data_IF_207239139386
#
_entry.id   IF_207239139386
#
_cell.length_a   1.000
_cell.length_b   1.000
_cell.length_c   1.000
_cell.angle_alpha   90.00
_cell.angle_beta   90.00
_cell.angle_gamma   90.00
#
_symmetry.space_group_name_H-M   'P 1'
#
loop_
_entity.id
_entity.type
_entity.pdbx_description
1 polymer ?
#
# COMPACT_ATOMS: atom_id res chain seq x y z
N UNK A 1 -23.97 -8.33 -17.38
CA UNK A 1 -24.80 -6.50 -16.50
C UNK A 1 -25.16 -6.90 -15.90
N UNK A 2 -25.08 -6.04 -15.06
CA UNK A 2 -25.39 -5.35 -13.58
C UNK A 2 -25.92 -3.54 -13.92
N UNK A 3 -26.61 -3.43 -13.10
CA UNK A 3 -27.26 -2.16 -12.79
C UNK A 3 -27.12 -1.64 -11.26
N UNK A 4 -26.26 -0.40 -10.83
CA UNK A 4 -26.20 -0.03 -9.50
C UNK A 4 -26.58 1.53 -9.70
N UNK A 5 -27.14 1.99 -8.80
CA UNK A 5 -27.56 3.50 -8.63
C UNK A 5 -26.84 3.98 -7.37
N UNK A 6 -26.54 5.24 -7.39
CA UNK A 6 -25.94 6.13 -6.68
C UNK A 6 -26.70 7.34 -6.40
N UNK A 7 -27.62 7.50 -5.13
CA UNK A 7 -27.48 8.74 -4.74
C UNK A 7 -27.03 9.65 -4.36
N UNK A 8 -27.21 11.10 -4.26
CA UNK A 8 -26.03 12.22 -4.11
C UNK A 8 -26.72 13.61 -3.79
N UNK A 9 -26.26 14.27 -2.77
CA UNK A 9 -27.12 15.54 -2.20
C UNK A 9 -25.64 16.24 -2.32
N UNK A 10 -25.57 17.24 -2.71
CA UNK A 10 -24.60 18.61 -2.06
C UNK A 10 -24.51 19.32 -0.94
N UNK A 11 -23.78 19.52 -0.30
CA UNK A 11 -23.32 20.31 0.86
C UNK A 11 -24.61 21.22 1.10
N UNK A 12 -25.07 21.98 2.29
CA UNK A 12 -25.35 23.46 2.46
C UNK A 12 -24.64 24.34 1.89
N UNK A 13 -24.99 25.44 1.53
CA UNK A 13 -23.73 26.30 0.98
C UNK A 13 -22.84 26.63 -0.10
N UNK A 14 -23.19 25.79 -1.01
CA UNK A 14 -22.40 25.36 -2.33
C UNK A 14 -22.81 26.98 -3.32
N UNK A 15 -21.62 27.29 -3.92
CA UNK A 15 -22.01 28.45 -4.83
C UNK A 15 -22.84 27.99 -6.23
N UNK A 16 -23.78 28.86 -6.48
CA UNK A 16 -24.53 28.66 -7.73
C UNK A 16 -23.61 28.65 -9.02
N UNK A 17 -23.78 27.56 -9.67
CA UNK A 17 -23.01 27.16 -10.62
C UNK A 17 -22.00 26.40 -10.36
N UNK A 18 -21.36 26.29 -9.16
CA UNK A 18 -20.18 25.65 -9.32
C UNK A 18 -20.25 24.43 -9.23
N UNK A 19 -21.71 23.59 -8.99
CA UNK A 19 -22.15 22.39 -8.77
C UNK A 19 -21.45 21.47 -10.03
N UNK A 20 -20.34 20.63 -9.57
CA UNK A 20 -19.76 19.76 -10.44
C UNK A 20 -19.52 18.06 -10.01
N UNK A 21 -19.98 17.45 -10.84
CA UNK A 21 -20.30 15.91 -10.36
C UNK A 21 -18.96 15.23 -11.51
N UNK A 22 -17.99 14.63 -11.29
CA UNK A 22 -17.46 13.83 -12.08
C UNK A 22 -17.63 12.63 -11.75
N UNK A 23 -17.86 11.42 -13.46
CA UNK A 23 -17.62 9.94 -13.17
C UNK A 23 -16.50 10.15 -13.88
N UNK A 24 -16.30 8.98 -13.31
CA UNK A 24 -14.69 8.38 -13.92
C UNK A 24 -14.73 6.74 -14.23
N UNK A 25 -14.44 6.12 -14.78
CA UNK A 25 -14.48 4.51 -15.58
C UNK A 25 -13.07 4.31 -15.86
N UNK A 26 -12.91 3.17 -15.65
CA UNK A 26 -11.67 1.99 -15.60
C UNK A 26 -12.01 0.96 -15.91
N UNK A 27 -11.54 -0.26 -16.85
CA UNK A 27 -11.72 -1.50 -17.10
C UNK A 27 -11.19 -2.08 -16.10
N UNK A 28 -10.13 -1.44 -15.74
CA UNK A 28 -9.11 -2.03 -14.18
C UNK A 28 -10.11 -1.99 -12.93
N UNK A 29 -10.35 -2.66 -11.89
CA UNK A 29 -10.34 -2.97 -10.82
C UNK A 29 -9.37 -2.11 -9.63
N UNK A 30 -8.34 -2.16 -10.39
CA UNK A 30 -7.48 -1.47 -9.57
C UNK A 30 -7.32 -0.24 -10.78
N UNK A 31 -7.82 0.75 -11.69
CA UNK A 31 -7.23 1.20 -12.51
C UNK A 31 -7.33 2.75 -11.94
N UNK A 32 -8.20 3.12 -10.95
CA UNK A 32 -7.80 4.16 -10.45
C UNK A 32 -6.47 4.28 -9.48
N UNK A 33 -6.12 3.01 -9.07
CA UNK A 33 -4.81 3.02 -8.39
C UNK A 33 -3.24 3.20 -8.90
N UNK A 34 -3.52 3.33 -10.33
CA UNK A 34 -2.32 3.19 -11.17
C UNK A 34 -1.89 5.00 -10.93
N UNK A 35 -2.60 6.07 -10.63
CA UNK A 35 -2.25 7.58 -10.89
C UNK A 35 -1.28 8.03 -9.23
N UNK A 36 -0.18 8.47 -10.17
CA UNK A 36 0.43 8.86 -8.48
C UNK A 36 1.63 7.69 -8.31
N UNK A 37 1.82 7.01 -8.65
CA UNK A 37 2.39 5.75 -8.20
C UNK A 37 3.87 5.67 -8.64
N UNK A 38 4.31 7.03 -9.93
CA UNK A 38 5.40 7.26 -10.47
C UNK A 38 6.12 8.29 -9.03
N UNK A 39 5.58 8.71 -8.48
CA UNK A 39 5.47 9.68 -7.14
C UNK A 39 6.32 8.69 -5.93
N UNK A 40 5.84 7.84 -5.85
CA UNK A 40 6.29 6.62 -4.93
C UNK A 40 8.12 6.17 -5.50
N UNK A 41 8.50 6.44 -6.83
CA UNK A 41 9.91 5.81 -7.23
C UNK A 41 11.03 6.42 -6.96
N UNK A 42 11.41 6.75 -5.75
CA UNK A 42 12.06 8.03 -5.11
C UNK A 42 13.61 7.46 -5.04
N UNK A 43 14.44 8.07 -5.34
CA UNK A 43 15.90 7.72 -4.69
C UNK A 43 15.93 7.81 -3.20
N UNK A 44 16.55 6.28 -2.74
CA UNK A 44 17.10 6.06 -1.34
C UNK A 44 18.36 7.24 -0.95
N UNK A 45 18.35 7.37 0.08
CA UNK A 45 18.86 8.67 0.57
C UNK A 45 19.04 8.07 2.59
N UNK A 46 20.14 8.92 2.87
CA UNK A 46 20.27 8.81 4.64
C UNK A 46 20.66 7.46 5.21
N UNK A 47 20.27 7.49 6.82
CA UNK A 47 20.86 6.25 7.87
C UNK A 47 19.98 5.18 7.18
N UNK A 48 20.24 4.08 7.91
CA UNK A 48 19.57 2.77 7.17
C UNK A 48 18.30 2.61 7.44
N UNK A 49 17.44 3.27 8.04
CA UNK A 49 15.70 3.49 8.04
C UNK A 49 15.26 4.69 6.62
N UNK A 50 16.04 5.67 6.80
CA UNK A 50 15.41 6.77 5.59
C UNK A 50 15.63 5.81 3.98
N UNK A 51 16.47 5.34 4.58
CA UNK A 51 17.43 4.43 3.16
C UNK A 51 15.72 3.28 2.41
N UNK A 52 15.52 2.27 3.25
CA UNK A 52 14.69 1.70 3.74
C UNK A 52 13.19 2.50 3.37
N UNK A 53 13.06 3.80 4.03
CA UNK A 53 11.75 4.27 3.30
C UNK A 53 11.60 4.38 2.08
N UNK A 54 12.42 4.94 1.20
CA UNK A 54 12.92 5.11 0.07
C UNK A 54 12.69 4.04 -1.05
N UNK A 55 13.78 2.65 -0.89
CA UNK A 55 14.10 1.71 -1.56
C UNK A 55 12.54 0.89 -1.48
N UNK A 56 12.16 0.76 -0.61
CA UNK A 56 10.37 -0.41 -0.50
C UNK A 56 9.88 -0.28 -1.54
N UNK A 57 9.40 1.15 -1.50
CA UNK A 57 8.45 1.03 -2.77
C UNK A 57 9.14 1.32 -4.04
N UNK A 58 9.73 1.32 -4.79
CA UNK A 58 10.52 1.35 -5.86
C UNK A 58 10.31 -0.32 -6.64
N UNK A 59 10.56 -1.07 -5.38
CA UNK A 59 10.25 -2.39 -5.36
C UNK A 59 8.67 -2.99 -5.91
N UNK A 60 7.98 -2.38 -4.89
CA UNK A 60 6.31 -2.85 -5.21
C UNK A 60 5.41 -1.98 -5.79
N UNK A 61 6.09 -0.61 -6.20
CA UNK A 61 5.60 0.00 -7.64
C UNK A 61 6.05 -0.82 -8.97
N UNK A 62 7.45 -1.47 -9.17
CA UNK A 62 7.72 -1.95 -10.01
C UNK A 62 6.62 -3.50 -10.25
N UNK A 63 6.61 -4.53 -9.22
CA UNK A 63 5.88 -5.55 -9.25
C UNK A 63 4.51 -5.13 -9.38
N UNK A 64 3.59 -3.94 -8.61
CA UNK A 64 2.66 -3.60 -9.02
C UNK A 64 2.27 -3.95 -10.60
N UNK A 65 3.51 -2.69 -11.14
CA UNK A 65 2.83 -2.54 -13.10
C UNK A 65 3.36 -3.84 -13.42
N UNK A 66 4.42 -4.72 -13.39
CA UNK A 66 4.69 -5.90 -13.77
C UNK A 66 3.90 -6.82 -13.82
N UNK A 67 2.90 -7.14 -12.75
CA UNK A 67 1.87 -7.92 -12.70
C UNK A 67 0.49 -7.54 -13.65
N UNK A 68 0.41 -5.87 -13.98
CA UNK A 68 -0.90 -5.72 -14.83
C UNK A 68 0.20 -5.72 -16.40
N UNK A 69 0.87 -5.56 -16.64
CA UNK A 69 1.65 -5.53 -18.03
C UNK A 69 1.55 -4.01 -18.32
N UNK A 70 2.14 -3.05 -17.54
CA UNK A 70 1.83 -1.96 -17.78
C UNK A 70 3.47 -0.98 -17.79
N UNK A 71 4.25 -2.00 -17.61
CA UNK A 71 5.36 -1.49 -17.02
C UNK A 71 6.03 -0.15 -18.47
N UNK A 72 6.14 1.30 -17.77
CA UNK A 72 6.93 1.82 -18.96
C UNK A 72 8.26 1.67 -18.53
N UNK A 73 9.36 1.28 -19.63
CA UNK A 73 10.61 0.96 -19.37
C UNK A 73 11.09 2.01 -18.64
N UNK A 74 10.76 3.56 -19.03
CA UNK A 74 11.70 4.51 -18.68
C UNK A 74 11.27 4.26 -16.84
N UNK A 75 10.30 4.31 -16.38
CA UNK A 75 9.97 4.39 -14.96
C UNK A 75 10.52 2.68 -14.41
N UNK A 76 10.76 1.64 -15.32
CA UNK A 76 11.33 0.65 -15.01
C UNK A 76 12.87 0.43 -14.71
N UNK A 77 13.65 1.51 -15.59
CA UNK A 77 14.91 1.89 -15.82
C UNK A 77 15.53 2.58 -14.40
N UNK A 78 14.70 3.94 -14.19
CA UNK A 78 14.52 4.52 -12.81
C UNK A 78 14.25 4.01 -11.72
N UNK A 79 13.69 2.79 -11.58
CA UNK A 79 13.39 2.37 -10.24
C UNK A 79 14.82 1.35 -10.08
N UNK A 80 15.03 0.79 -11.02
CA UNK A 80 16.56 -0.44 -11.25
C UNK A 80 17.31 0.07 -10.45
N UNK A 81 18.15 1.51 -11.34
CA UNK A 81 18.88 2.67 -10.87
C UNK A 81 18.74 2.57 -9.05
N UNK A 82 17.74 3.14 -8.73
CA UNK A 82 17.13 3.86 -7.36
C UNK A 82 17.15 2.35 -6.59
N UNK A 83 17.04 1.45 -6.88
CA UNK A 83 17.26 0.14 -6.29
C UNK A 83 18.44 -0.54 -5.90
N UNK A 84 19.80 0.36 -6.91
CA UNK A 84 21.09 -0.59 -6.60
C UNK A 84 21.66 0.35 -5.92
N UNK A 85 21.60 2.00 -6.08
CA UNK A 85 22.11 3.10 -4.98
C UNK A 85 21.42 2.95 -3.69
N UNK A 86 20.32 2.53 -3.20
CA UNK A 86 20.16 2.46 -2.27
C UNK A 86 20.22 0.71 -1.88
N UNK A 87 20.87 0.03 -2.65
CA UNK A 87 21.06 -1.69 -1.60
C UNK A 87 22.15 -1.55 -1.66
N UNK A 88 24.05 -0.79 -2.35
CA UNK A 88 24.50 -0.37 -2.10
C UNK A 88 25.01 0.36 -1.01
N UNK A 89 23.95 1.30 -0.65
CA UNK A 89 24.01 2.27 0.67
C UNK A 89 23.77 1.47 1.57
N UNK A 90 22.37 0.47 1.71
CA UNK A 90 21.87 -0.12 2.62
C UNK A 90 23.63 -1.02 3.31
N UNK A 91 24.27 -1.61 2.77
CA UNK A 91 25.21 -2.90 2.94
C UNK A 91 26.18 -1.93 3.94
N UNK A 92 26.45 -0.29 4.13
CA UNK A 92 27.00 0.43 5.12
C UNK A 92 26.36 -0.02 6.63
N UNK A 93 25.16 -0.10 6.40
CA UNK A 93 24.69 -0.36 7.73
C UNK A 93 24.06 -1.90 7.80
N UNK A 94 24.42 -2.94 6.99
CA UNK A 94 24.86 -4.18 7.81
C UNK A 94 26.12 -4.32 8.96
N UNK A 95 26.04 -4.63 9.87
CA UNK A 95 26.71 -4.79 11.26
C UNK A 95 27.77 -5.97 10.86
N UNK A 96 28.37 -6.34 11.40
CA UNK A 96 29.48 -7.28 10.90
C UNK A 96 28.88 -9.15 12.01
N UNK A 97 28.06 -8.88 12.76
CA UNK A 97 27.39 -10.11 13.02
C UNK A 97 26.10 -10.20 11.76
N UNK A 98 25.85 -9.80 10.86
CA UNK A 98 25.14 -9.62 9.92
C UNK A 98 23.78 -9.26 9.68
N UNK A 99 23.12 -8.79 10.84
CA UNK A 99 21.91 -7.42 11.32
C UNK A 99 22.42 -6.13 10.85
N UNK A 100 21.29 -5.24 10.76
CA UNK A 100 21.46 -4.00 10.50
C UNK A 100 20.84 -3.34 11.10
N UNK A 101 20.99 -1.90 11.38
CA UNK A 101 20.45 -1.16 12.57
C UNK A 101 20.73 -0.06 11.40
N UNK A 102 19.70 1.57 12.01
CA UNK A 102 20.09 2.88 11.64
C UNK A 102 21.50 3.35 11.19
N UNK A 103 22.57 2.72 11.89
CA UNK A 103 23.16 3.69 11.88
C UNK A 103 24.78 2.65 12.03
N UNK A 104 24.44 1.56 11.14
CA UNK A 104 25.81 0.61 11.23
C UNK A 104 25.86 -0.32 12.45
N UNK A 105 27.59 -0.16 12.14
CA UNK A 105 28.42 0.11 13.80
C UNK A 105 28.56 0.64 14.84
N UNK A 106 27.85 1.81 14.53
CA UNK A 106 27.63 2.85 15.85
C UNK A 106 26.81 2.56 17.14
N UNK A 107 25.76 2.02 16.00
CA UNK A 107 24.79 1.19 17.38
C UNK A 107 25.53 0.23 17.63
N UNK A 108 24.67 -0.07 19.16
CA UNK A 108 25.27 -1.18 20.32
C UNK A 108 24.52 -2.50 19.38
N UNK A 109 23.92 -2.55 18.81
CA UNK A 109 23.33 -4.16 18.57
C UNK A 109 22.40 -3.76 16.88
N UNK A 110 22.49 -4.40 15.87
CA UNK A 110 21.04 -4.22 15.17
C UNK A 110 19.53 -4.66 15.75
N UNK A 111 19.20 -4.21 14.89
CA UNK A 111 17.70 -3.74 15.53
C UNK A 111 17.00 -5.64 14.33
N UNK A 112 15.70 -6.40 15.36
CA UNK A 112 15.34 -7.65 14.67
C UNK A 112 14.21 -6.92 13.36
N UNK A 113 13.68 -5.94 14.22
CA UNK A 113 12.08 -5.81 13.25
C UNK A 113 13.17 -4.86 11.59
N UNK A 114 14.03 -4.46 11.87
CA UNK A 114 15.07 -3.69 10.48
C UNK A 114 15.68 -4.70 10.01
N UNK A 115 16.41 -5.65 10.81
CA UNK A 115 16.64 -6.34 10.11
C UNK A 115 15.55 -7.57 9.22
N UNK A 116 14.93 -7.49 9.69
CA UNK A 116 13.44 -8.44 9.03
C UNK A 116 12.77 -7.63 7.86
N UNK A 117 13.01 -6.55 7.93
CA UNK A 117 12.02 -5.68 6.66
C UNK A 117 13.25 -5.47 5.94
N UNK A 118 14.77 -5.50 6.23
CA UNK A 118 15.70 -5.10 4.86
C UNK A 118 15.63 -6.56 4.22
N UNK A 119 16.01 -7.36 4.78
CA UNK A 119 16.00 -9.04 4.37
C UNK A 119 14.90 -9.43 3.19
N UNK A 120 13.71 -9.28 3.75
CA UNK A 120 12.07 -9.08 3.06
C UNK A 120 12.22 -8.22 1.62
N UNK A 121 12.63 -7.06 1.76
CA UNK A 121 12.69 -6.04 1.00
C UNK A 121 13.97 -6.71 -0.48
N UNK A 122 15.09 -6.69 0.46
CA UNK A 122 16.04 -7.57 -0.66
C UNK A 122 15.61 -8.60 -1.54
N UNK A 123 15.01 -9.23 -0.68
CA UNK A 123 14.54 -10.73 -1.44
C UNK A 123 13.31 -10.76 -2.67
N UNK A 124 12.44 -9.44 -2.08
CA UNK A 124 11.55 -9.26 -3.28
C UNK A 124 12.52 -8.33 -4.34
N UNK A 125 13.72 -7.51 -4.23
CA UNK A 125 14.18 -6.79 -4.91
C UNK A 125 14.65 -7.69 -6.32
N UNK A 126 15.18 -8.94 -5.81
CA UNK A 126 15.79 -10.07 -6.65
C UNK A 126 15.80 -10.14 -8.22
N UNK A 127 14.33 -10.39 -8.53
CA UNK A 127 13.87 -10.14 -10.06
C UNK A 127 14.44 -8.94 -11.12
N UNK A 128 15.01 -8.05 -10.26
CA UNK A 128 15.89 -6.92 -11.12
C UNK A 128 16.95 -6.08 -10.63
N UNK A 129 17.19 -6.57 -9.39
CA UNK A 129 18.77 -6.29 -8.64
C UNK A 129 19.60 -7.45 -8.26
N UNK A 130 20.49 -7.67 -8.94
CA UNK A 130 21.67 -8.44 -7.85
C UNK A 130 21.64 -8.52 -6.61
N UNK A 131 21.89 -9.60 -5.85
CA UNK A 131 21.95 -9.26 -4.41
C UNK A 131 22.69 -10.32 -3.98
N UNK A 132 23.49 -9.87 -3.03
CA UNK A 132 24.79 -10.72 -2.57
C UNK A 132 23.41 -11.93 -1.56
N UNK A 133 23.70 -13.07 -2.01
CA UNK A 133 23.50 -14.54 -1.08
C UNK A 133 23.90 -14.06 0.45
N UNK A 134 25.27 -13.83 0.19
CA UNK A 134 25.86 -13.89 1.97
C UNK A 134 25.30 -13.00 2.62
N UNK A 135 25.02 -11.63 2.12
CA UNK A 135 23.97 -10.80 2.91
C UNK A 135 22.68 -11.40 3.23
N UNK A 136 22.00 -11.69 2.40
CA UNK A 136 20.39 -12.22 3.03
C UNK A 136 20.90 -13.35 3.95
N UNK A 137 21.97 -14.56 3.70
CA UNK A 137 22.31 -15.48 4.69
C UNK A 137 22.31 -14.98 5.77
N UNK A 138 23.21 -14.03 5.97
CA UNK A 138 23.98 -13.39 7.14
C UNK A 138 22.75 -12.89 8.19
N UNK A 139 22.20 -12.39 7.41
CA UNK A 139 20.75 -11.43 7.74
C UNK A 139 19.61 -12.31 8.89
N UNK A 140 19.35 -13.26 7.76
CA UNK A 140 18.92 -14.67 7.98
C UNK A 140 19.14 -15.42 8.85
N UNK A 141 20.50 -15.51 9.33
CA UNK A 141 21.02 -16.89 10.15
C UNK A 141 21.38 -15.46 12.22
N UNK A 142 20.66 -14.45 11.41
CA UNK A 142 21.12 -13.92 12.76
C UNK A 142 19.53 -13.21 12.82
N UNK A 143 18.59 -13.12 12.33
CA UNK A 143 16.87 -13.43 12.77
C UNK A 143 16.61 -14.51 13.85
N UNK A 144 16.92 -15.67 13.02
CA UNK A 144 16.71 -16.97 13.26
C UNK A 144 17.30 -17.21 14.97
N UNK A 145 18.45 -16.29 15.49
CA UNK A 145 18.65 -15.99 16.69
C UNK A 145 18.15 -15.44 17.90
N UNK A 146 17.63 -14.55 17.44
CA UNK A 146 16.65 -13.64 17.69
C UNK A 146 15.58 -13.94 18.13
N UNK A 147 15.80 -14.94 19.29
CA UNK A 147 14.40 -15.47 19.77
C UNK A 147 14.51 -16.06 21.03
N UNK A 148 13.44 -15.57 21.82
CA UNK A 148 13.78 -16.17 23.63
C UNK A 148 13.55 -17.73 23.59
N UNK A 149 12.97 -18.27 24.80
CA UNK A 149 12.98 -19.49 25.45
C UNK A 149 11.82 -19.81 24.90
N UNK A 150 10.48 -18.82 24.96
CA UNK A 150 9.51 -19.32 24.79
C UNK A 150 9.00 -18.83 23.32
N UNK A 151 9.48 -19.10 22.16
CA UNK A 151 9.64 -18.73 20.99
C UNK A 151 9.35 -17.33 20.32
N UNK A 152 9.27 -16.49 20.75
CA UNK A 152 8.99 -15.00 20.66
C UNK A 152 10.28 -14.17 19.92
N UNK A 153 10.37 -13.54 19.42
CA UNK A 153 11.48 -12.98 18.43
C UNK A 153 11.45 -11.79 19.65
N UNK A 154 13.20 -11.52 20.01
CA UNK A 154 13.32 -10.23 20.46
C UNK A 154 13.84 -9.15 19.70
N UNK A 155 14.14 -7.78 20.24
CA UNK A 155 14.70 -6.98 19.96
C UNK A 155 15.57 -6.34 20.61
N UNK A 156 16.53 -6.41 20.57
CA UNK A 156 18.08 -5.79 21.10
C UNK A 156 18.23 -4.65 20.50
N UNK A 157 17.90 -4.04 19.33
CA UNK A 157 18.20 -2.57 18.37
C UNK A 157 16.97 -1.77 18.96
N UNK A 158 16.93 -0.82 18.57
CA UNK A 158 15.87 0.42 18.05
C UNK A 158 15.74 0.63 17.01
N UNK A 159 14.20 1.07 16.75
CA UNK A 159 13.68 1.98 15.50
C UNK A 159 13.93 2.76 15.59
N UNK A 160 14.15 4.29 15.29
CA UNK A 160 13.99 5.67 15.23
C UNK A 160 12.71 6.09 14.38
N UNK A 161 12.92 5.56 13.19
CA UNK A 161 11.53 6.17 12.28
C UNK A 161 10.23 4.90 13.03
N UNK A 162 9.18 5.10 13.43
CA UNK A 162 8.08 4.04 13.81
C UNK A 162 7.39 4.10 12.54
N UNK A 163 7.54 5.08 12.10
CA UNK A 163 6.36 4.89 10.71
C UNK A 163 6.44 3.70 9.90
N UNK A 164 8.21 3.61 9.92
CA UNK A 164 8.76 2.00 9.23
C UNK A 164 7.43 0.81 10.07
N UNK A 165 7.26 1.14 11.22
CA UNK A 165 7.14 -0.06 11.58
C UNK A 165 5.52 -0.44 11.78
N UNK A 166 4.99 0.75 11.07
CA UNK A 166 3.21 0.61 11.15
C UNK A 166 2.71 -0.02 11.95
N UNK A 167 1.87 -0.67 12.80
CA UNK A 167 0.81 -0.73 14.01
C UNK A 167 2.01 -1.63 14.66
N UNK A 168 3.37 -2.05 14.56
CA UNK A 168 3.72 -2.82 15.59
C UNK A 168 3.06 -2.49 16.66
N UNK A 169 2.82 -3.79 17.65
CA UNK A 169 2.00 -3.56 18.83
C UNK A 169 2.78 -4.99 19.65
N UNK A 170 3.91 -5.13 20.44
CA UNK A 170 4.46 -5.81 20.89
C UNK A 170 5.08 -7.38 20.36
N UNK A 171 5.33 -8.43 21.22
CA UNK A 171 6.36 -9.40 21.05
C UNK A 171 5.48 -10.53 19.61
N UNK A 172 3.89 -10.41 19.99
CA UNK A 172 3.22 -11.03 18.62
C UNK A 172 3.55 -10.50 17.39
N UNK A 173 3.29 -9.40 17.36
CA UNK A 173 3.75 -8.56 15.74
C UNK A 173 4.72 -8.72 15.68
N UNK A 174 5.95 -8.49 16.60
CA UNK A 174 7.12 -8.52 15.78
C UNK A 174 7.80 -10.19 15.36
N UNK A 175 7.23 -11.26 16.50
CA UNK A 175 7.44 -12.59 16.18
C UNK A 175 6.49 -12.56 15.05
N UNK A 176 5.69 -12.49 14.40
CA UNK A 176 5.05 -12.52 13.00
C UNK A 176 5.67 -11.59 12.00
N UNK A 177 6.09 -10.85 12.15
CA UNK A 177 6.76 -10.22 10.91
C UNK A 177 8.04 -10.67 10.81
N UNK A 178 8.86 -11.19 11.65
CA UNK A 178 10.33 -12.55 11.43
C UNK A 178 9.63 -13.01 10.39
N UNK A 179 8.80 -13.70 11.26
CA UNK A 179 8.50 -15.00 10.71
C UNK A 179 7.68 -14.97 9.23
N UNK A 180 7.54 -14.04 8.83
CA UNK A 180 6.69 -13.85 7.55
C UNK A 180 8.32 -13.13 6.59
N UNK A 181 9.16 -12.90 7.52
CA UNK A 181 10.32 -12.30 6.17
C UNK A 181 10.84 -13.92 6.22
N UNK A 182 11.33 -14.36 7.15
CA UNK A 182 11.76 -15.95 6.74
C UNK A 182 11.00 -17.13 5.84
N UNK A 183 9.72 -16.81 5.60
CA UNK A 183 8.94 -17.66 5.31
C UNK A 183 8.32 -17.08 3.82
N UNK A 184 8.42 -16.18 3.23
CA UNK A 184 7.89 -15.48 2.18
C UNK A 184 8.37 -15.55 0.85
N UNK A 185 9.73 -15.79 0.61
CA UNK A 185 10.75 -16.59 -0.18
C UNK A 185 10.96 -17.62 0.28
N UNK A 186 11.48 -18.77 -0.75
CA UNK A 186 12.27 -19.75 -1.08
C UNK A 186 13.14 -19.51 -0.68
N UNK A 187 14.16 -18.89 -0.81
CA UNK A 187 15.42 -19.14 -0.81
C UNK A 187 16.23 -19.23 -0.20
N UNK A 188 15.93 -18.50 1.25
CA UNK A 188 16.64 -18.47 2.35
C UNK A 188 15.98 -20.25 2.77
N UNK A 189 14.83 -20.51 2.45
CA UNK A 189 14.39 -21.90 3.09
C UNK A 189 15.47 -23.27 2.38
N UNK A 190 15.93 -22.75 1.03
CA UNK A 190 16.50 -23.46 -0.12
C UNK A 190 18.25 -23.20 0.47
N UNK A 191 18.72 -22.38 1.02
CA UNK A 191 19.93 -21.86 0.72
C UNK A 191 20.66 -21.31 2.20
N UNK A 192 19.70 -21.89 3.47
CA UNK A 192 20.12 -21.70 4.51
C UNK A 192 21.76 -22.44 4.86
N UNK A 193 22.40 -21.80 5.74
CA UNK A 193 23.58 -22.00 5.70
C UNK A 193 23.63 -23.24 7.18
N UNK A 194 22.52 -23.73 7.70
CA UNK A 194 21.66 -24.39 9.06
C UNK A 194 20.15 -24.48 8.49
N UNK A 195 20.04 -25.64 7.96
CA UNK A 195 18.59 -26.25 7.44
C UNK A 195 18.12 -26.50 9.11
N UNK A 196 18.83 -26.88 9.90
CA UNK A 196 17.90 -27.61 10.92
C UNK A 196 17.67 -26.75 12.27
N UNK A 197 18.17 -26.01 12.31
CA UNK A 197 18.66 -24.57 13.54
C UNK A 197 17.54 -23.87 12.50
N UNK A 198 17.82 -23.20 11.75
CA UNK A 198 16.39 -22.86 10.86
C UNK A 198 14.79 -22.94 10.71
N UNK A 199 14.74 -24.65 10.96
CA UNK A 199 13.83 -25.43 10.92
C UNK A 199 13.14 -25.12 12.43
N UNK A 200 14.11 -25.42 13.28
CA UNK A 200 13.67 -25.45 14.70
C UNK A 200 12.92 -23.96 15.35
N UNK A 201 13.79 -22.81 14.88
CA UNK A 201 13.51 -21.64 14.95
C UNK A 201 11.99 -21.43 14.44
N UNK A 202 12.24 -21.56 13.05
CA UNK A 202 10.55 -21.42 12.71
C UNK A 202 9.26 -22.23 13.50
N UNK A 203 9.85 -23.53 13.26
CA UNK A 203 8.57 -24.08 14.31
C UNK A 203 8.59 -23.46 15.85
N UNK A 204 9.77 -23.21 16.51
CA UNK A 204 8.79 -22.87 17.84
C UNK A 204 8.59 -20.84 17.63
N UNK A 205 8.60 -20.27 16.39
CA UNK A 205 8.53 -19.05 16.29
C UNK A 205 6.77 -19.48 15.76
N UNK A 206 6.08 -20.75 15.65
CA UNK A 206 4.76 -20.60 14.90
C UNK A 206 4.14 -21.35 16.19
N UNK A 207 4.75 -22.49 17.12
CA UNK A 207 4.35 -22.45 18.15
C UNK A 207 3.93 -21.48 18.95
N UNK A 208 4.57 -20.45 19.43
CA UNK A 208 4.07 -19.00 20.10
C UNK A 208 3.09 -18.54 19.81
N UNK A 209 3.04 -18.62 18.10
CA UNK A 209 2.15 -17.74 17.59
C UNK A 209 0.57 -18.36 17.53
N UNK A 210 0.79 -19.83 17.54
CA UNK A 210 -0.61 -21.06 17.78
C UNK A 210 -1.01 -20.34 18.94
N UNK A 211 -0.16 -20.29 19.76
CA UNK A 211 -0.20 -20.17 21.46
C UNK A 211 -1.00 -19.03 21.77
N UNK A 212 -0.86 -18.00 20.81
CA UNK A 212 -1.00 -16.38 21.29
C UNK A 212 -2.64 -16.60 20.68
N UNK A 213 -2.81 -16.93 19.35
CA UNK A 213 -3.86 -16.70 19.23
C UNK A 213 -5.23 -17.51 20.02
N UNK A 214 -4.89 -18.81 20.53
CA UNK A 214 -5.71 -19.10 21.96
C UNK A 214 -5.64 -18.43 22.74
N UNK A 215 -4.65 -17.72 23.03
CA UNK A 215 -4.72 -16.59 24.48
C UNK A 215 -5.73 -15.71 24.02
N UNK A 216 -5.84 -15.28 22.66
CA UNK A 216 -6.61 -13.81 22.45
C UNK A 216 -5.43 -12.93 22.06
N UNK A 217 -5.67 -12.21 20.52
CA UNK A 217 -4.64 -10.89 20.11
C UNK A 217 -5.78 -10.06 20.29
N UNK A 218 -5.60 -9.08 21.23
CA UNK A 218 -6.14 -7.61 21.18
C UNK A 218 -6.46 -6.75 19.99
N UNK A 219 -5.11 -6.71 19.54
CA UNK A 219 -4.83 -5.54 17.78
C UNK A 219 -4.94 -6.46 16.98
N UNK A 220 -6.09 -5.47 16.20
CA UNK A 220 -6.20 -6.55 14.72
C UNK A 220 -4.90 -6.11 14.15
N UNK A 221 -3.90 -5.49 14.21
CA UNK A 221 -2.48 -5.15 13.61
C UNK A 221 -2.02 -6.73 14.07
N UNK A 222 -2.35 -6.96 15.13
CA UNK A 222 -1.30 -8.52 15.42
C UNK A 222 -1.59 -9.14 15.12
N UNK A 223 -3.15 -9.39 14.89
CA UNK A 223 -3.79 -10.41 14.74
C UNK A 223 -3.39 -10.53 13.24
N UNK A 224 -3.67 -9.35 12.23
CA UNK A 224 -3.01 -9.53 11.07
C UNK A 224 -1.68 -10.27 10.42
N UNK A 225 -1.33 -9.45 10.81
CA UNK A 225 -0.22 -10.36 10.44
C UNK A 225 0.51 -11.73 11.38
N UNK A 226 0.10 -12.45 12.29
CA UNK A 226 -0.10 -13.28 13.01
C UNK A 226 -0.80 -14.31 11.80
N UNK A 227 -2.30 -13.87 11.61
CA UNK A 227 -3.01 -14.43 10.60
C UNK A 227 -2.58 -15.06 9.35
N UNK A 228 -1.76 -13.94 8.54
CA UNK A 228 -0.67 -14.18 7.82
C UNK A 228 0.76 -15.18 7.81
N UNK A 229 1.49 -14.58 8.76
CA UNK A 229 2.32 -15.90 9.28
C UNK A 229 1.94 -16.76 9.36
N UNK A 230 1.01 -17.51 9.91
CA UNK A 230 0.30 -19.03 10.07
C UNK A 230 -0.23 -19.11 8.33
N UNK A 231 -0.51 -19.08 7.83
CA UNK A 231 -1.23 -18.89 6.35
C UNK A 231 0.24 -19.54 5.54
N UNK A 232 1.17 -18.72 5.78
CA UNK A 232 2.33 -18.97 4.75
C UNK A 232 3.36 -19.82 5.61
N UNK A 233 3.25 -20.26 6.86
CA UNK A 233 3.35 -21.62 7.28
C UNK A 233 2.83 -22.53 6.82
N UNK A 234 1.56 -22.53 6.62
CA UNK A 234 0.72 -23.78 6.18
C UNK A 234 0.26 -24.09 7.52
N UNK A 235 0.75 -23.57 8.89
CA UNK A 235 0.12 -23.98 9.73
C UNK A 235 -1.77 -24.36 9.90
N UNK A 236 -2.37 -25.52 10.87
CA UNK A 236 -3.81 -25.58 10.59
C UNK A 236 -4.55 -24.51 11.34
N UNK A 237 -3.54 -23.78 12.32
CA UNK A 237 -4.48 -22.58 13.05
C UNK A 237 -4.79 -21.20 12.02
N UNK A 238 -4.12 -21.36 10.80
CA UNK A 238 -4.49 -20.69 9.75
C UNK A 238 -5.91 -19.98 9.92
N UNK A 239 -6.76 -20.86 9.85
CA UNK A 239 -8.45 -21.05 9.13
C UNK A 239 -8.92 -20.34 10.65
N UNK A 240 -8.75 -20.68 11.89
CA UNK A 240 -8.74 -20.28 13.11
C UNK A 240 -8.64 -18.60 13.33
N UNK A 241 -7.81 -18.16 12.92
CA UNK A 241 -6.77 -16.94 12.60
C UNK A 241 -7.70 -15.76 11.94
N UNK A 242 -7.35 -16.83 10.68
CA UNK A 242 -8.55 -15.69 9.72
C UNK A 242 -10.00 -15.30 10.36
N UNK A 243 -10.86 -16.57 10.63
CA UNK A 243 -12.22 -16.51 11.27
C UNK A 243 -12.29 -15.41 12.11
N UNK A 244 -10.98 -15.22 13.07
CA UNK A 244 -11.29 -14.11 13.91
C UNK A 244 -11.02 -12.68 13.24
N UNK A 245 -9.75 -12.20 12.07
CA UNK A 245 -10.41 -11.57 11.52
C UNK A 245 -11.15 -11.11 10.79
N UNK A 246 -11.79 -12.31 10.22
CA UNK A 246 -13.56 -11.86 9.47
C UNK A 246 -14.55 -11.55 10.70
N UNK A 247 -14.50 -12.08 11.99
CA UNK A 247 -15.37 -11.76 12.55
C UNK A 247 -14.96 -10.03 13.22
N UNK A 248 -14.39 -9.56 13.56
CA UNK A 248 -13.96 -8.34 13.86
C UNK A 248 -13.42 -7.21 12.49
N UNK A 249 -14.51 -7.73 11.26
CA UNK A 249 -14.59 -6.90 10.41
C UNK A 249 -16.06 -6.10 10.47
N UNK A 250 -15.95 -4.48 10.37
CA UNK A 250 -17.01 -4.25 10.30
C UNK A 250 -17.08 -4.01 8.94
N UNK A 251 -18.29 -5.02 8.66
CA UNK A 251 -19.56 -4.83 7.41
C UNK A 251 -20.01 -3.82 7.21
N UNK A 252 -19.69 -2.46 6.51
CA UNK A 252 -20.70 -1.42 6.51
C UNK A 252 -21.02 -1.62 4.50
N UNK A 253 -22.08 -2.26 3.97
CA UNK A 253 -22.16 -2.50 3.00
C UNK A 253 -20.78 -3.29 2.31
N UNK A 254 -20.71 -2.84 0.92
CA UNK A 254 -19.49 -3.58 0.39
C UNK A 254 -18.31 -3.05 0.79
N UNK A 255 -17.86 -2.48 1.75
CA UNK A 255 -17.13 -2.23 2.31
C UNK A 255 -16.71 -2.87 3.87
N UNK A 256 -15.90 -3.09 3.99
CA UNK A 256 -15.32 -4.11 5.33
C UNK A 256 -14.48 -3.13 6.09
N UNK A 257 -14.18 -2.58 7.14
CA UNK A 257 -13.23 -2.01 7.84
C UNK A 257 -12.78 -2.49 9.44
N UNK A 258 -11.61 -2.38 9.79
CA UNK A 258 -11.43 -2.88 11.36
C UNK A 258 -11.00 -1.48 12.30
N UNK A 259 -11.85 -0.68 12.99
CA UNK A 259 -11.50 0.26 13.86
C UNK A 259 -10.40 -0.31 14.89
N UNK A 260 -9.31 0.11 15.12
CA UNK A 260 -8.46 -0.46 16.36
C UNK A 260 -9.54 1.09 17.34
N UNK A 261 -9.05 0.62 18.57
CA UNK A 261 -9.68 1.19 19.66
C UNK A 261 -8.31 2.33 20.13
N UNK A 262 -7.56 2.53 19.15
CA UNK A 262 -6.14 3.44 19.49
C UNK A 262 -5.77 4.42 18.33
N UNK A 263 -6.27 4.37 17.17
CA UNK A 263 -6.69 5.23 15.99
C UNK A 263 -5.25 5.00 15.29
N UNK A 264 -4.06 4.53 15.83
CA UNK A 264 -3.09 4.38 14.62
C UNK A 264 -2.63 3.59 13.31
N UNK A 265 -3.65 2.36 13.61
CA UNK A 265 -3.39 1.31 11.99
C UNK A 265 -4.81 1.11 11.94
N UNK A 266 -5.23 1.79 10.97
CA UNK A 266 -6.60 1.74 10.08
C UNK A 266 -6.21 0.75 9.06
N UNK A 267 -4.88 0.57 8.40
CA UNK A 267 -4.88 0.81 6.98
C UNK A 267 -4.15 -0.84 6.98
N UNK A 268 -3.39 -1.41 7.76
CA UNK A 268 -2.22 -2.62 7.89
C UNK A 268 -3.34 -3.76 7.96
N UNK A 269 -3.93 -3.89 8.46
CA UNK A 269 -5.34 -4.91 8.92
C UNK A 269 -5.89 -5.69 7.67
N UNK A 270 -6.66 -4.50 6.57
CA UNK A 270 -6.95 -5.55 5.32
C UNK A 270 -6.10 -5.60 4.17
N UNK A 271 -5.03 -5.54 3.85
CA UNK A 271 -3.79 -5.83 2.89
C UNK A 271 -3.42 -7.31 3.34
N UNK A 272 -3.25 -7.59 5.35
CA UNK A 272 -2.89 -8.58 5.77
C UNK A 272 -3.89 -9.59 5.38
N UNK A 273 -5.01 -9.38 5.90
CA UNK A 273 -5.92 -10.12 5.05
C UNK A 273 -6.29 -10.69 3.65
N UNK A 274 -6.25 -9.72 2.73
CA UNK A 274 -6.28 -10.29 1.50
C UNK A 274 -4.83 -11.25 1.32
N UNK A 275 -3.76 -10.87 1.65
CA UNK A 275 -2.61 -11.66 1.53
C UNK A 275 -2.98 -13.25 2.01
N UNK A 276 -3.46 -13.22 3.43
CA UNK A 276 -3.75 -14.47 4.01
C UNK A 276 -5.04 -15.30 3.10
N UNK A 277 -5.86 -14.50 2.46
CA UNK A 277 -7.14 -14.98 1.68
C UNK A 277 -6.47 -15.54 -0.04
N UNK A 278 -5.35 -14.68 -0.54
CA UNK A 278 -4.77 -15.91 -1.68
C UNK A 278 -3.84 -16.53 -0.79
N UNK A 279 -2.90 -16.77 0.27
CA UNK A 279 -1.80 -17.82 0.54
C UNK A 279 -2.65 -19.41 0.90
N UNK A 280 -4.31 -18.69 1.87
CA UNK A 280 -4.67 -19.99 2.06
C UNK A 280 -5.22 -20.67 1.41
N UNK A 281 -4.91 -20.65 -0.18
CA UNK A 281 -5.90 -21.22 -1.06
C UNK A 281 -5.44 -22.55 -1.75
N UNK A 282 -5.40 -23.36 -0.43
CA UNK A 282 -5.36 -24.90 -0.66
C UNK A 282 -6.96 -25.35 -1.38
N UNK A 283 -6.98 -26.23 -2.50
CA UNK A 283 -7.91 -27.04 -2.79
C UNK A 283 -8.85 -27.17 -1.52
N UNK A 284 -10.07 -26.68 -1.35
CA UNK A 284 -10.94 -27.24 -0.51
C UNK A 284 -11.98 -26.38 0.02
N UNK A 285 -11.72 -25.20 0.64
CA UNK A 285 -12.83 -24.43 0.81
C UNK A 285 -12.58 -22.81 0.07
N UNK A 286 -12.96 -22.25 -0.59
CA UNK A 286 -13.52 -21.20 -1.02
C UNK A 286 -14.08 -20.01 0.13
N UNK A 287 -13.37 -18.92 0.55
CA UNK A 287 -13.76 -17.88 0.50
C UNK A 287 -14.20 -17.17 -0.58
N UNK A 288 -15.63 -16.66 -0.84
CA UNK A 288 -15.88 -16.49 -1.77
C UNK A 288 -15.09 -15.78 -2.40
N UNK A 289 -15.29 -15.30 -3.96
CA UNK A 289 -14.21 -14.52 -5.15
C UNK A 289 -14.86 -13.01 -4.77
N UNK A 290 -15.92 -12.57 -4.35
CA UNK A 290 -16.46 -11.40 -4.18
C UNK A 290 -15.82 -11.04 -2.89
N UNK A 291 -15.21 -12.01 -1.65
CA UNK A 291 -14.91 -11.13 -0.50
C UNK A 291 -12.98 -10.64 -0.97
N UNK A 292 -12.74 -11.33 -1.54
CA UNK A 292 -11.07 -10.91 -2.22
C UNK A 292 -11.48 -9.39 -3.23
N UNK A 293 -12.39 -9.75 -3.69
CA UNK A 293 -12.60 -8.66 -5.04
C UNK A 293 -12.88 -6.93 -3.78
N UNK A 294 -13.78 -7.09 -2.89
CA UNK A 294 -14.35 -6.13 -2.65
C UNK A 294 -13.14 -5.62 -1.62
N UNK A 295 -12.55 -6.08 -0.21
CA UNK A 295 -11.34 -6.16 -0.07
C UNK A 295 -10.39 -5.13 -0.86
N UNK A 296 -9.74 -5.96 -1.95
CA UNK A 296 -8.61 -5.45 -3.20
C UNK A 296 -9.30 -4.13 -3.87
N UNK A 297 -10.59 -3.63 -3.38
CA UNK A 297 -11.53 -2.56 -4.06
C UNK A 297 -11.12 -1.36 -2.84
N UNK A 298 -12.02 -1.65 -2.06
CA UNK A 298 -11.48 -0.84 -0.62
C UNK A 298 -9.88 -0.58 -0.59
N UNK A 299 -9.11 -1.69 -0.78
CA UNK A 299 -7.66 -1.08 -0.55
C UNK A 299 -7.59 0.19 -1.48
N UNK A 300 -7.93 -0.25 -2.76
CA UNK A 300 -7.34 0.48 -4.01
C UNK A 300 -8.03 2.02 -3.90
N UNK A 301 -9.10 2.23 -2.98
CA UNK A 301 -9.59 3.41 -2.88
C UNK A 301 -8.93 3.75 -1.40
N UNK A 302 -8.40 3.93 -0.91
CA UNK A 302 -7.59 4.32 0.02
C UNK A 302 -6.43 4.98 0.15
N UNK A 303 -5.70 4.76 -1.04
CA UNK A 303 -4.65 5.81 -1.35
C UNK A 303 -4.82 7.17 -1.13
N UNK A 304 -3.35 7.93 -0.88
CA UNK A 304 -3.53 9.28 -1.06
C UNK A 304 -3.39 9.67 -2.22
N UNK A 305 -3.13 10.82 -2.96
CA UNK A 305 -2.77 11.22 -3.96
C UNK A 305 -1.91 11.38 -4.47
N UNK A 306 -0.36 10.98 -3.77
CA UNK A 306 0.69 10.97 -3.94
C UNK A 306 0.74 9.16 -4.45
N UNK A 307 -0.63 8.28 -4.78
CA UNK A 307 -0.35 6.95 -4.48
C UNK A 307 0.23 5.84 -3.25
N UNK A 308 0.50 6.33 -1.96
CA UNK A 308 0.89 6.04 -1.06
C UNK A 308 -0.19 5.23 0.06
N UNK A 309 0.20 4.95 1.58
CA UNK A 309 -0.55 4.92 2.36
C UNK A 309 -0.02 5.91 3.53
N UNK A 310 -1.22 5.49 4.70
CA UNK A 310 -0.74 6.41 5.72
C UNK A 310 0.85 5.63 6.72
N UNK A 311 1.49 4.69 5.94
CA UNK A 311 2.80 4.52 6.30
C UNK A 311 3.28 3.68 5.37
N UNK A 312 5.03 3.71 5.52
CA UNK A 312 6.10 2.72 4.38
C UNK A 312 4.87 1.35 4.32
N UNK A 313 4.96 0.95 5.65
CA UNK A 313 4.57 -0.13 5.60
C UNK A 313 3.11 -0.78 5.24
N UNK A 314 2.31 -0.13 5.70
CA UNK A 314 0.30 0.46 4.80
C UNK A 314 0.79 0.56 3.41
N UNK A 315 2.30 1.41 2.75
CA UNK A 315 2.14 1.32 1.39
C UNK A 315 2.48 -0.05 1.17
N UNK A 316 3.96 -0.83 1.09
CA UNK A 316 3.89 -1.85 0.93
C UNK A 316 3.27 -3.19 0.68
N UNK A 317 2.49 -3.11 2.03
CA UNK A 317 1.42 -4.75 1.89
C UNK A 317 0.03 -4.25 1.33
N UNK A 318 -0.19 -3.12 1.22
CA UNK A 318 -1.26 -2.62 0.22
C UNK A 318 -0.85 -2.72 -1.41
N UNK A 319 0.22 -2.66 -1.92
CA UNK A 319 0.99 -3.12 -2.98
C UNK A 319 1.29 -4.19 -3.54
N UNK A 320 1.74 -5.26 -2.50
CA UNK A 320 1.54 -6.20 -2.52
C UNK A 320 0.60 -6.54 -2.67
N UNK A 321 -0.64 -7.04 -1.65
CA UNK A 321 -2.20 -7.38 -2.09
C UNK A 321 -2.39 -7.27 -3.01
N UNK A 322 -2.35 -5.81 -3.77
CA UNK A 322 -2.56 -5.36 -4.81
C UNK A 322 -2.01 -6.20 -5.82
N UNK A 323 -1.23 -6.27 -6.13
CA UNK A 323 -0.13 -6.80 -6.88
C UNK A 323 -0.14 -8.01 -7.17
N UNK A 324 -0.40 -9.04 -6.08
CA UNK A 324 -0.66 -10.47 -6.04
C UNK A 324 -2.28 -11.07 -5.92
N UNK A 325 -3.48 -9.54 -6.53
CA UNK A 325 -4.91 -9.66 -6.56
C UNK A 325 -4.69 -9.52 -8.25
N UNK A 326 -3.79 -8.41 -8.56
CA UNK A 326 -3.95 -8.15 -9.92
C UNK A 326 -3.27 -9.57 -10.94
N UNK A 327 -2.44 -10.36 -10.39
CA UNK A 327 -1.61 -11.06 -10.98
C UNK A 327 -2.80 -12.39 -11.59
N UNK A 328 -3.81 -12.43 -9.96
CA UNK A 328 -4.72 -13.72 -10.27
C UNK A 328 -5.93 -13.22 -11.20
N UNK A 329 -6.29 -12.10 -11.19
CA UNK A 329 -7.55 -11.56 -11.84
C UNK A 329 -7.33 -11.56 -13.08
N UNK A 330 -6.30 -12.28 -14.00
CA UNK A 330 -6.24 -12.19 -15.35
C UNK A 330 -6.76 -10.82 -16.37
N UNK A 331 -5.87 -10.20 -17.30
CA UNK A 331 -6.73 -9.34 -18.09
C UNK A 331 -7.56 -9.89 -19.41
N UNK A 332 -8.21 -10.33 -18.52
CA UNK A 332 -10.10 -10.84 -19.21
C UNK A 332 -10.36 -9.03 -20.32
N UNK A 333 -10.32 -9.38 -21.25
CA UNK A 333 -10.52 -8.50 -22.04
C UNK A 333 -12.39 -8.12 -22.26
N UNK A 334 -12.24 -6.91 -21.38
CA UNK A 334 -14.03 -6.59 -21.05
C UNK A 334 -14.02 -5.71 -22.18
N UNK A 335 -14.95 -5.79 -23.13
CA UNK A 335 -15.66 -4.97 -24.13
C UNK A 335 -16.90 -4.27 -23.83
N UNK A 336 -16.39 -3.04 -22.52
CA UNK A 336 -17.90 -2.59 -21.69
C UNK A 336 -17.69 -1.15 -22.25
N UNK A 337 -19.55 -1.00 -22.62
CA UNK A 337 -19.98 -0.22 -22.72
C UNK A 337 -20.52 0.64 -20.96
N UNK A 338 -20.12 1.76 -20.65
CA UNK A 338 -20.66 2.00 -19.63
C UNK A 338 -21.61 3.13 -19.31
N UNK A 339 -22.53 3.47 -19.98
CA UNK A 339 -23.59 4.49 -19.76
C UNK A 339 -23.71 4.84 -18.27
N UNK A 340 -24.04 6.59 -18.17
CA UNK A 340 -24.20 6.93 -16.91
C UNK A 340 -25.74 7.61 -17.23
N UNK A 341 -26.80 7.84 -16.18
CA UNK A 341 -28.18 8.45 -16.45
C UNK A 341 -28.19 8.95 -15.42
N UNK A 342 -28.96 10.15 -15.33
CA UNK A 342 -29.27 10.94 -13.88
C UNK A 342 -30.97 10.82 -14.28
N UNK A 343 -31.83 9.81 -13.46
CA UNK A 343 -33.37 9.63 -13.55
C UNK A 343 -33.58 9.96 -15.35
N UNK A 344 -34.64 10.78 -14.99
CA UNK A 344 -35.46 10.78 -16.82
C UNK A 344 -34.77 11.75 -17.79
N UNK A 345 -33.60 12.28 -16.89
CA UNK A 345 -32.93 13.38 -17.92
C UNK A 345 -32.11 13.10 -18.80
N UNK A 346 -31.96 11.47 -18.98
CA UNK A 346 -31.30 10.82 -20.15
C UNK A 346 -29.48 10.71 -19.96
N UNK A 347 -29.01 10.26 -20.98
CA UNK A 347 -27.36 9.70 -20.85
C UNK A 347 -26.59 11.31 -20.55
N UNK A 348 -26.19 11.35 -19.76
CA UNK A 348 -24.83 12.19 -18.93
C UNK A 348 -23.58 11.88 -18.83
N UNK A 349 -23.24 10.76 -18.94
CA UNK A 349 -22.01 10.08 -19.41
C UNK A 349 -21.86 8.79 -19.76
N UNK A 350 -20.60 8.61 -21.02
CA UNK A 350 -20.84 7.25 -21.70
C UNK A 350 -19.41 6.99 -22.01
N UNK A 351 -18.75 5.94 -21.10
CA UNK A 351 -17.60 4.99 -21.35
C UNK A 351 -17.34 3.94 -22.68
N UNK A 352 -16.56 3.84 -23.47
CA UNK A 352 -16.34 2.75 -23.87
C UNK A 352 -14.78 1.67 -23.03
N UNK A 353 -14.67 0.65 -22.95
CA UNK A 353 -13.66 0.68 -22.36
C UNK A 353 -13.38 -0.93 -23.23
N UNK A 354 -11.77 -0.97 -23.65
CA UNK A 354 -12.24 -2.25 -24.18
C UNK A 354 -10.43 -3.18 -24.05
N UNK A 355 -9.57 -3.33 -24.91
CA UNK A 355 -8.56 -4.02 -23.90
C UNK A 355 -6.99 -2.96 -24.32
N UNK A 356 -7.54 -1.93 -25.50
CA UNK A 356 -6.57 -0.66 -25.49
C UNK A 356 -6.38 0.23 -24.61
N UNK A 357 -7.90 0.63 -23.80
CA UNK A 357 -8.12 1.52 -22.67
C UNK A 357 -8.29 0.75 -21.87
N UNK A 358 -8.14 -0.13 -21.24
CA UNK A 358 -8.41 -0.78 -19.93
C UNK A 358 -7.83 -0.52 -19.01
N UNK A 359 -6.45 0.57 -19.09
CA UNK A 359 -5.72 0.68 -17.72
C UNK A 359 -6.56 2.18 -17.74
N UNK A 360 -6.97 2.75 -18.67
CA UNK A 360 -7.07 4.36 -18.85
C UNK A 360 -7.95 4.91 -17.99
N UNK A 361 -8.00 5.75 -17.15
CA UNK A 361 -9.00 6.02 -16.11
C UNK A 361 -9.53 7.45 -17.15
N UNK A 362 -10.45 7.28 -17.08
CA UNK A 362 -11.46 7.92 -18.10
C UNK A 362 -12.20 8.87 -17.20
N UNK A 363 -12.66 10.18 -17.44
CA UNK A 363 -13.49 11.11 -16.97
C UNK A 363 -14.46 12.19 -17.64
N UNK A 364 -15.63 12.37 -17.29
CA UNK A 364 -16.52 13.23 -17.93
C UNK A 364 -16.84 13.66 -16.71
N UNK A 365 -17.25 15.25 -16.68
CA UNK A 365 -17.88 15.75 -15.68
C UNK A 365 -18.49 16.92 -16.56
N UNK A 366 -19.88 16.81 -15.45
CA UNK A 366 -20.96 17.32 -16.17
C UNK A 366 -21.37 18.42 -14.57
N UNK A 367 -22.21 19.68 -15.41
CA UNK A 367 -22.85 20.44 -14.66
C UNK A 367 -24.08 20.02 -13.98
N UNK A 368 -24.61 19.66 -12.72
CA UNK A 368 -25.47 18.94 -11.82
C UNK A 368 -26.34 20.05 -11.33
N UNK A 369 -27.60 20.34 -12.03
CA UNK A 369 -28.64 21.29 -11.70
C UNK A 369 -29.50 20.66 -10.28
N UNK A 370 -29.66 19.68 -10.51
CA UNK A 370 -30.54 18.87 -9.22
C UNK A 370 -29.74 17.72 -8.80
N UNK A 371 -30.11 17.75 -7.44
CA UNK A 371 -30.15 16.46 -6.56
C UNK A 371 -30.78 15.19 -7.02
N UNK A 372 -29.84 14.49 -8.15
CA UNK A 372 -30.08 13.02 -8.43
C UNK A 372 -29.94 11.88 -8.09
N UNK A 373 -30.16 10.95 -8.50
CA UNK A 373 -29.50 9.24 -8.38
C UNK A 373 -28.90 8.89 -9.55
N UNK A 374 -27.81 8.82 -10.52
CA UNK A 374 -27.02 8.20 -11.16
C UNK A 374 -27.38 6.32 -10.98
N UNK A 375 -27.99 6.31 -12.52
CA UNK A 375 -27.92 4.50 -13.17
C UNK A 375 -26.84 4.28 -13.42
N UNK A 376 -26.58 3.07 -13.26
CA UNK A 376 -24.98 3.25 -14.09
C UNK A 376 -25.33 1.84 -15.10
N UNK A 377 -25.41 1.48 -16.18
CA UNK A 377 -25.85 0.65 -16.99
C UNK A 377 -24.18 -0.27 -17.28
N UNK A 378 -24.11 -1.61 -17.34
CA UNK A 378 -22.96 -2.09 -17.78
C UNK A 378 -23.07 -3.13 -18.42
N UNK A 379 -22.47 -3.53 -19.48
CA UNK A 379 -22.60 -4.41 -20.66
C UNK A 379 -21.72 -5.89 -19.42
N UNK A 380 -21.39 -6.71 -20.62
CA UNK A 380 -20.92 -8.08 -20.03
C UNK A 380 -19.47 -7.94 -19.59
N UNK A 381 -19.00 -7.65 -18.02
CA UNK A 381 -17.63 -7.00 -17.61
C UNK A 381 -17.58 -6.72 -16.59
N UNK A 382 -16.54 -6.51 -16.57
CA UNK A 382 -16.28 -5.70 -14.88
C UNK A 382 -15.32 -4.09 -15.01
N UNK A 383 -16.37 -3.16 -14.70
CA UNK A 383 -15.60 -2.10 -14.36
C UNK A 383 -15.38 -1.48 -12.58
N UNK A 384 -14.35 -0.23 -12.52
CA UNK A 384 -14.47 0.38 -10.91
C UNK A 384 -14.88 1.59 -11.80
N UNK A 385 -16.33 2.23 -11.14
CA UNK A 385 -16.97 3.70 -11.48
C UNK A 385 -16.69 4.19 -9.96
N UNK A 386 -15.88 5.73 -9.79
CA UNK A 386 -15.79 6.64 -8.93
C UNK A 386 -16.19 7.55 -9.31
N UNK A 387 -17.53 8.23 -8.78
CA UNK A 387 -18.09 9.72 -8.58
C UNK A 387 -17.30 10.48 -7.20
N UNK A 388 -17.07 11.49 -8.13
CA UNK A 388 -16.25 12.64 -7.07
C UNK A 388 -17.01 13.95 -7.45
N UNK A 389 -16.99 14.54 -6.20
CA UNK A 389 -17.68 15.81 -6.10
C UNK A 389 -16.89 16.89 -5.96
N UNK A 390 -16.92 18.25 -6.73
CA UNK A 390 -15.68 19.28 -6.76
C UNK A 390 -16.77 20.17 -5.97
N UNK A 391 -16.45 20.80 -4.84
CA UNK A 391 -16.81 21.41 -4.22
C UNK A 391 -16.03 23.11 -3.82
N UNK A 392 -16.94 24.23 -5.22
CA UNK A 392 -16.12 25.16 -4.93
C UNK A 392 -16.68 25.55 -3.46
N UNK A 393 -15.71 25.84 -2.18
CA UNK A 393 -16.51 26.50 -0.96
C UNK A 393 -16.39 27.72 -1.65
N UNK A 394 -17.60 28.60 -0.95
CA UNK A 394 -17.82 29.61 -1.17
C UNK A 394 -16.47 30.67 -0.26
N UNK A 395 -15.44 29.90 0.41
CA UNK A 395 -14.22 30.31 0.74
C UNK A 395 -13.20 29.47 1.53
N UNK A 396 -12.30 28.94 1.06
CA UNK A 396 -11.37 28.07 1.96
C UNK A 396 -10.99 28.49 3.42
N UNK A 397 -10.22 28.11 3.84
CA UNK A 397 -9.24 28.33 4.90
C UNK A 397 -8.08 28.53 4.08
N UNK A 398 -7.35 28.48 4.83
CA UNK A 398 -5.64 28.93 4.58
C UNK A 398 -5.31 27.70 3.79
N UNK A 399 -5.52 28.18 2.27
CA UNK A 399 -4.99 27.40 1.05
C UNK A 399 -2.96 27.10 0.73
N UNK A 400 -2.97 26.23 -0.20
CA UNK A 400 -0.89 25.64 -0.41
C UNK A 400 -1.98 25.90 -1.90
N UNK A 401 -1.21 26.56 -2.65
CA UNK A 401 -0.73 26.53 -4.03
C UNK A 401 0.62 26.31 -4.17
N UNK A 402 1.07 24.99 -4.65
CA UNK A 402 2.35 24.84 -5.69
C UNK A 402 2.33 24.90 -7.29
N UNK A 403 3.23 25.77 -7.78
CA UNK A 403 3.40 26.17 -9.23
C UNK A 403 4.53 25.28 -9.37
N UNK A 404 4.84 24.43 -10.15
CA UNK A 404 6.47 23.79 -10.42
C UNK A 404 6.71 24.82 -11.47
N UNK A 405 8.21 25.26 -11.25
CA UNK A 405 8.78 25.61 -12.17
C UNK A 405 9.57 25.00 -12.95
N UNK A 406 9.83 25.53 -14.56
CA UNK A 406 10.47 25.00 -15.78
C UNK A 406 11.74 24.64 -15.29
N UNK A 407 12.90 23.70 -15.87
CA UNK A 407 13.99 23.91 -15.83
C UNK A 407 14.35 24.78 -16.53
N UNK A 408 15.41 25.80 -15.51
CA UNK A 408 16.50 26.30 -15.51
C UNK A 408 15.81 28.22 -15.18
N UNK A 409 14.34 27.70 -14.83
CA UNK A 409 14.02 29.25 -14.08
C UNK A 409 13.87 29.12 -12.74
N UNK A 410 13.85 30.68 -12.24
CA UNK A 410 13.86 30.42 -10.40
C UNK A 410 12.51 31.62 -10.65
N UNK A 411 11.80 31.15 -9.20
CA UNK A 411 10.65 32.44 -9.20
C UNK A 411 11.59 33.29 -8.22
N UNK A 412 11.04 34.80 -8.67
CA UNK A 412 11.33 35.44 -8.54
C UNK A 412 10.60 36.33 -6.91
N UNK A 413 10.86 36.07 -5.63
CA UNK A 413 10.35 36.52 -4.75
C UNK A 413 9.51 37.88 -4.45
N UNK A 414 10.53 38.94 -4.90
CA UNK A 414 10.45 40.25 -4.94
C UNK A 414 9.47 40.73 -5.55
N UNK A 415 8.85 40.05 -6.69
CA UNK A 415 7.49 40.27 -7.46
C UNK A 415 6.32 39.68 -7.16
N UNK A 416 6.33 39.15 -6.33
CA UNK A 416 4.94 38.65 -5.61
C UNK A 416 4.51 39.44 -4.88
N UNK A 417 3.45 40.17 -4.60
CA UNK A 417 2.62 40.90 -4.04
C UNK A 417 2.21 40.58 -3.03
N UNK A 418 2.82 40.67 -1.81
CA UNK A 418 2.10 39.64 -0.43
C UNK A 418 1.01 40.93 -0.42
N UNK A 419 -0.22 40.75 -0.60
CA UNK A 419 -1.45 41.45 -0.70
C UNK A 419 -2.29 40.48 -0.17
N UNK A 420 -3.62 41.15 0.35
CA UNK A 420 -4.55 40.04 1.13
C UNK A 420 -4.88 39.09 0.93
N UNK A 421 -4.64 38.68 -0.09
CA UNK A 421 -4.81 37.23 -0.66
C UNK A 421 -3.67 35.99 -0.58
N UNK A 422 -2.26 36.62 -0.87
CA UNK A 422 -0.95 35.74 -0.62
C UNK A 422 -0.51 36.00 0.83
N UNK A 423 0.03 35.23 1.73
CA UNK A 423 0.39 35.76 2.90
C UNK A 423 2.26 35.54 2.62
N UNK A 424 2.56 34.42 2.18
CA UNK A 424 3.82 33.92 2.04
C UNK A 424 4.02 33.18 0.84
N UNK A 425 5.02 33.08 0.80
CA UNK A 425 5.44 32.44 -0.80
C UNK A 425 6.84 31.58 -0.21
N UNK A 426 7.13 30.40 -0.34
CA UNK A 426 8.20 29.67 -0.49
C UNK A 426 8.63 29.24 -1.69
N UNK A 427 10.44 28.86 -1.85
CA UNK A 427 11.11 28.53 -3.01
C UNK A 427 11.46 27.01 -2.75
N UNK A 428 11.38 25.44 -3.24
CA UNK A 428 12.08 24.88 -3.27
C UNK A 428 12.61 24.42 -4.58
N UNK A 429 13.88 23.72 -4.70
CA UNK A 429 14.14 23.15 -6.05
C UNK A 429 12.90 22.64 -7.27
N UNK A 430 12.74 23.76 -8.48
CA UNK A 430 11.80 22.99 -9.08
C UNK A 430 10.35 23.42 -8.70
N UNK A 431 9.90 24.24 -7.88
CA UNK A 431 8.99 25.00 -7.40
C UNK A 431 8.77 25.94 -6.39
N UNK A 432 7.74 26.60 -6.26
CA UNK A 432 7.32 28.31 -5.82
C UNK A 432 5.85 27.61 -5.10
N UNK A 433 5.94 27.62 -3.33
CA UNK A 433 4.48 27.28 -2.45
C UNK A 433 4.09 28.69 -2.10
N UNK A 434 2.83 28.71 -2.89
CA UNK A 434 2.14 29.93 -2.36
C UNK A 434 1.40 29.66 -1.04
N UNK A 435 1.02 30.68 0.08
CA UNK A 435 0.16 30.27 0.98
C UNK A 435 -0.92 31.50 1.31
N UNK A 436 -1.87 30.97 0.57
CA UNK A 436 -3.28 32.15 0.12
C UNK A 436 -4.16 31.74 1.66
N UNK A 437 -4.86 33.06 2.10
CA UNK A 437 -5.84 33.17 3.57
C UNK A 437 -7.23 32.31 3.02
N UNK A 438 -7.36 32.30 1.58
CA UNK A 438 -8.57 32.00 0.89
C UNK A 438 -8.41 32.15 -0.28
N UNK A 439 -9.14 31.01 -1.15
CA UNK A 439 -9.53 31.13 -2.50
C UNK A 439 -10.66 30.97 -2.77
N UNK A 440 -11.58 32.14 -3.27
CA UNK A 440 -12.70 32.40 -3.83
C UNK A 440 -13.80 31.93 -5.15
#
# INVERSE_FOLDING_TARGET
GGSGSVAFQFPPGVVDGSQRVSVTAVGDLLGPSISGLDSLVQMPYGCGEQNMIHFAPNIYVLRYLSARGSLDPVLQNRAIDYMLKGYEQQLSYQRADGSFSAFGQQDSSGSTWLTAFVLRCLLQARPWVGVDGRVLKSAAAWLAAQQAAGGAAAEPGTVIHSELQGGLDGPVSLTAYVLVALLEDGYIRVSGSDPVLYASRVTSALAYLEARLVQGVSSNYSLSLLSYALALAGSPASHAALNHLIGRADLRGTFISSKSRRGRSRYVSRPALSLCEQTASRPGRRLTLACRRHGNLWLSQQRNHLGGYGSTQDTVVALQALSAFAALQGSEPSDLDVTVTNGDSGVIASFHINHNNFLLLQSQCFCCFVTGSVRVLTGSGSAALSLARHLGLNETGMVLMEVGLLSGFSARLDLVPLDGAVKRVETEPGRAVLYLDSVS
#
